data_IF_206320512620
#
_entry.id   IF_206320512620
#
_cell.length_a   1.000
_cell.length_b   1.000
_cell.length_c   1.000
_cell.angle_alpha   90.00
_cell.angle_beta   90.00
_cell.angle_gamma   90.00
#
_symmetry.space_group_name_H-M   'P 1'
#
loop_
_entity.id
_entity.type
_entity.pdbx_description
1 polymer ?
#
# COMPACT_ATOMS: atom_id res chain seq x y z
N UNK A 1 2.49 8.38 11.15
CA UNK A 1 2.05 6.81 10.90
C UNK A 1 3.75 6.24 10.38
N UNK A 2 4.36 5.95 11.96
CA UNK A 2 5.94 5.46 11.84
C UNK A 2 6.20 4.47 11.17
N UNK A 3 5.52 3.59 11.30
CA UNK A 3 5.64 2.47 10.89
C UNK A 3 5.99 1.55 9.45
N UNK A 4 4.69 2.27 8.85
CA UNK A 4 4.86 2.38 7.24
C UNK A 4 6.19 3.13 6.10
N UNK A 5 6.51 3.94 6.86
CA UNK A 5 8.02 5.01 6.94
C UNK A 5 9.10 3.95 6.98
N UNK A 6 9.22 3.34 8.06
CA UNK A 6 10.25 2.52 8.48
C UNK A 6 10.18 0.91 7.52
N UNK A 7 9.42 0.71 7.59
CA UNK A 7 9.20 -0.59 6.66
C UNK A 7 9.42 -0.68 4.76
N UNK A 8 9.15 1.07 4.58
CA UNK A 8 9.62 1.28 2.87
C UNK A 8 11.06 1.54 3.10
N UNK A 9 11.63 2.33 4.22
CA UNK A 9 12.91 2.56 4.08
C UNK A 9 13.77 1.15 4.02
N UNK A 10 13.47 -0.04 5.23
CA UNK A 10 13.81 -1.13 5.30
C UNK A 10 13.98 -1.76 3.72
N UNK A 11 13.10 -1.91 3.51
CA UNK A 11 12.81 -2.35 1.80
C UNK A 11 13.53 -1.91 0.57
N UNK A 12 14.13 -0.44 1.33
CA UNK A 12 14.43 0.90 0.10
C UNK A 12 13.49 0.55 -1.06
N UNK A 13 12.00 1.21 -0.71
CA UNK A 13 10.99 1.46 -1.56
C UNK A 13 11.27 2.52 -2.24
N UNK A 14 10.69 2.49 -3.86
CA UNK A 14 11.52 3.74 -4.74
C UNK A 14 10.20 3.37 -5.83
N UNK A 15 10.20 4.89 -6.73
CA UNK A 15 9.15 5.05 -7.29
C UNK A 15 8.80 3.91 -8.47
N UNK A 16 9.26 3.03 -8.53
CA UNK A 16 9.71 2.26 -9.70
C UNK A 16 8.80 0.71 -9.10
N UNK A 17 9.00 1.01 -8.31
CA UNK A 17 8.43 -0.80 -7.37
C UNK A 17 6.36 -0.64 -7.26
N UNK A 18 6.81 -1.74 -7.67
CA UNK A 18 5.20 -2.48 -7.51
C UNK A 18 4.73 -2.92 -6.37
N UNK A 19 3.54 -2.36 -5.35
CA UNK A 19 3.78 -2.66 -4.03
C UNK A 19 1.94 -3.19 -4.31
N UNK A 20 2.69 -4.92 -3.48
CA UNK A 20 1.05 -5.45 -3.17
C UNK A 20 0.41 -5.35 -1.47
N UNK A 21 -0.46 -4.62 -1.38
CA UNK A 21 -1.04 -4.14 -0.04
C UNK A 21 -2.07 -5.46 0.70
N UNK A 22 -1.95 -6.32 1.20
CA UNK A 22 -2.98 -7.13 1.57
C UNK A 22 -3.27 -7.24 3.32
N UNK A 23 -4.40 -7.13 2.75
CA UNK A 23 -5.81 -6.21 4.33
C UNK A 23 -5.09 -4.74 3.79
N UNK A 24 -5.42 -4.55 3.25
CA UNK A 24 -4.92 -2.51 3.07
C UNK A 24 -6.29 -1.97 3.70
N UNK A 25 -7.35 -2.65 4.56
CA UNK A 25 -8.14 -2.04 4.84
C UNK A 25 -9.04 -0.63 4.22
N UNK A 26 -8.90 0.41 4.96
CA UNK A 26 -8.75 1.82 4.67
C UNK A 26 -8.24 2.64 3.42
N UNK A 27 -6.57 1.52 3.25
CA UNK A 27 -5.93 1.92 2.06
C UNK A 27 -4.66 3.45 3.07
N UNK A 28 -4.91 3.41 4.37
CA UNK A 28 -3.86 4.62 4.64
C UNK A 28 -2.21 4.06 4.74
N UNK A 29 -2.00 3.01 4.47
CA UNK A 29 -0.83 2.57 4.28
C UNK A 29 -0.27 2.70 2.42
N UNK A 30 -1.23 2.30 1.82
CA UNK A 30 -1.17 2.45 0.44
C UNK A 30 -1.38 4.41 -0.15
N UNK A 31 -2.39 5.17 0.64
CA UNK A 31 -2.02 6.41 0.19
C UNK A 31 -0.74 7.15 0.78
N UNK A 32 -0.01 6.36 1.91
CA UNK A 32 1.33 7.48 1.99
C UNK A 32 2.48 6.64 1.26
N UNK A 33 2.49 5.02 1.20
CA UNK A 33 3.83 4.88 0.00
C UNK A 33 3.27 5.66 -1.37
N UNK A 34 1.84 6.04 -1.86
CA UNK A 34 2.00 6.69 -2.91
C UNK A 34 2.71 8.05 -3.02
N UNK A 35 2.24 8.77 -1.74
CA UNK A 35 2.15 10.15 -1.75
C UNK A 35 3.93 10.40 -1.53
N UNK A 36 4.78 9.65 -0.63
CA UNK A 36 6.30 10.02 -0.35
C UNK A 36 6.90 9.16 -0.68
N UNK A 37 6.88 7.60 -1.71
CA UNK A 37 7.43 7.03 -2.45
C UNK A 37 7.21 7.17 -4.20
N UNK A 38 6.17 7.74 -4.07
CA UNK A 38 5.43 7.64 -5.45
C UNK A 38 5.04 6.52 -6.47
N UNK A 39 5.30 5.36 -5.59
CA UNK A 39 4.90 3.94 -6.08
C UNK A 39 3.99 3.67 -6.88
N UNK A 40 3.75 2.71 -7.14
CA UNK A 40 2.38 1.76 -7.95
C UNK A 40 2.35 1.03 -6.73
N UNK A 41 1.03 1.32 -6.00
CA UNK A 41 -0.03 0.06 -4.91
C UNK A 41 -1.32 -0.53 -5.43
N UNK A 42 -1.35 -1.92 -5.11
CA UNK A 42 -2.27 -2.73 -5.72
C UNK A 42 -2.54 -2.89 -4.45
N UNK A 43 -4.31 -2.71 -3.74
CA UNK A 43 -4.72 -3.44 -2.15
C UNK A 43 -5.27 -4.46 -2.41
N UNK A 44 -5.71 -5.38 -1.79
CA UNK A 44 -6.49 -6.40 -1.26
C UNK A 44 -6.92 -6.43 0.17
N UNK A 45 -8.48 -6.23 -0.19
CA UNK A 45 -8.79 -6.51 1.15
C UNK A 45 -9.91 -7.66 1.16
N UNK A 46 -10.35 -8.49 2.18
CA UNK A 46 -11.45 -9.60 2.44
C UNK A 46 -12.68 -9.08 1.96
N UNK A 47 -13.00 -7.31 2.75
CA UNK A 47 -14.06 -6.67 3.08
C UNK A 47 -14.38 -6.09 1.40
N UNK A 48 -15.69 -6.65 0.81
CA UNK A 48 -16.40 -6.08 -0.43
C UNK A 48 -17.12 -4.75 0.12
N UNK A 49 -16.76 -4.01 1.12
CA UNK A 49 -17.68 -2.68 1.84
C UNK A 49 -16.35 -1.80 1.45
N UNK A 50 -14.71 -2.47 1.22
CA UNK A 50 -13.33 -1.61 1.50
C UNK A 50 -12.59 -1.68 0.06
N UNK A 51 -12.43 -3.04 -1.16
CA UNK A 51 -12.04 -2.98 -1.96
C UNK A 51 -13.28 -4.37 -2.58
N UNK A 52 -13.51 -4.10 -3.88
CA UNK A 52 -14.03 -4.74 -4.59
C UNK A 52 -13.51 -5.87 -5.08
N UNK A 53 -14.07 -7.40 -4.71
CA UNK A 53 -13.46 -8.10 -5.46
C UNK A 53 -13.14 -8.17 -6.84
N UNK A 54 -11.38 -8.14 -6.86
CA UNK A 54 -11.02 -8.39 -7.91
C UNK A 54 -11.75 -9.87 -9.04
N UNK A 55 -11.73 -9.47 -10.40
CA UNK A 55 -12.58 -10.07 -11.17
C UNK A 55 -11.78 -11.64 -11.52
#
# INVERSE_FOLDING_TARGET
MRFVRELAEAVGLRREHRVLDLGCGLGGSARIMAALYECQVHGIDFSDKRVPRGR
#
